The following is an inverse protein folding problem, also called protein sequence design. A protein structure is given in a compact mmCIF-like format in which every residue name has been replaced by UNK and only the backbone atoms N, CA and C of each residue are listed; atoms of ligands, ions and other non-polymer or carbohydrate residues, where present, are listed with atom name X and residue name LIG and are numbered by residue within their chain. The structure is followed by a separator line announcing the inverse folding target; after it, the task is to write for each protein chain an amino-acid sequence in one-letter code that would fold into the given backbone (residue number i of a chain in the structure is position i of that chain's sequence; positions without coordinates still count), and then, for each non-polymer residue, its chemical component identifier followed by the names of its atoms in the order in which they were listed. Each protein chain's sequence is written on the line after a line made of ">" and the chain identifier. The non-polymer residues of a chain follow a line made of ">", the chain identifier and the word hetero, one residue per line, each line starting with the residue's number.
data_IF_335171917252
#
_entry.id   IF_335171917252
#
_cell.length_a   1.000
_cell.length_b   1.000
_cell.length_c   1.000
_cell.angle_alpha   90.00
_cell.angle_beta   90.00
_cell.angle_gamma   90.00
#
_symmetry.space_group_name_H-M   'P 1'
#
loop_
_entity.id
_entity.type
_entity.pdbx_description
1 polymer ?
#
# COMPACT_ATOMS: atom_id res chain seq x y z
N UNK A 1 0.33 -23.34 1.16
CA UNK A 1 -0.16 -23.03 0.15
C UNK A 1 0.79 -22.39 -1.13
N UNK A 2 1.50 -22.84 -1.92
CA UNK A 2 2.63 -22.47 -2.55
C UNK A 2 1.67 -21.19 -3.84
N UNK A 3 1.28 -19.88 -3.21
CA UNK A 3 0.67 -19.29 -4.37
C UNK A 3 2.13 -18.94 -4.95
N UNK A 4 1.91 -19.33 -6.36
CA UNK A 4 2.96 -18.90 -7.90
C UNK A 4 2.92 -17.41 -7.62
N UNK A 5 4.04 -16.87 -8.09
CA UNK A 5 3.76 -15.52 -8.45
C UNK A 5 3.75 -15.32 -9.57
N UNK A 6 2.87 -14.07 -9.60
CA UNK A 6 2.08 -13.38 -10.96
C UNK A 6 2.91 -12.41 -10.99
N UNK A 7 3.79 -12.23 -11.87
CA UNK A 7 4.26 -11.11 -12.58
C UNK A 7 3.82 -10.54 -14.06
N UNK A 8 3.50 -9.32 -14.36
CA UNK A 8 2.67 -7.94 -15.26
C UNK A 8 3.59 -7.14 -15.17
N UNK A 9 4.58 -7.63 -16.36
CA UNK A 9 5.43 -6.07 -16.67
C UNK A 9 6.59 -6.39 -15.95
N UNK A 10 7.20 -7.17 -15.29
CA UNK A 10 8.42 -7.78 -13.93
C UNK A 10 8.04 -6.62 -12.76
N UNK A 11 6.83 -6.27 -12.41
CA UNK A 11 6.00 -5.88 -11.55
C UNK A 11 5.17 -7.44 -10.51
N UNK A 12 5.70 -7.74 -9.37
CA UNK A 12 5.00 -8.63 -8.60
C UNK A 12 3.32 -8.23 -8.61
N UNK A 13 2.40 -8.77 -8.69
CA UNK A 13 0.85 -8.01 -8.32
C UNK A 13 0.67 -8.33 -7.10
N UNK A 14 1.10 -8.67 -5.96
CA UNK A 14 1.01 -9.02 -4.88
C UNK A 14 2.17 -8.97 -3.76
N UNK A 15 2.38 -8.31 -2.84
CA UNK A 15 3.69 -8.75 -1.97
C UNK A 15 3.11 -8.04 -0.61
N UNK A 16 3.92 -8.15 0.08
CA UNK A 16 4.13 -8.01 1.95
C UNK A 16 5.49 -7.27 1.72
N UNK A 17 5.36 -6.28 2.41
CA UNK A 17 6.54 -5.36 3.08
C UNK A 17 6.22 -5.14 3.99
N UNK A 18 7.05 -5.77 4.87
CA UNK A 18 7.30 -6.07 7.01
C UNK A 18 8.35 -4.76 6.84
N UNK A 19 8.09 -3.55 7.93
CA UNK A 19 8.87 -2.21 8.18
C UNK A 19 9.32 -2.36 9.52
N UNK A 20 10.42 -2.40 9.90
CA UNK A 20 11.09 -3.05 11.24
C UNK A 20 11.50 -1.66 11.85
N UNK A 21 11.07 -1.02 12.93
CA UNK A 21 12.01 0.20 14.00
C UNK A 21 12.28 -0.11 15.19
N UNK A 22 13.52 0.27 15.36
CA UNK A 22 14.49 -0.02 16.82
C UNK A 22 14.57 -1.81 17.12
N UNK A 23 15.85 -2.00 17.41
CA UNK A 23 15.77 -3.41 18.00
C UNK A 23 15.20 -4.46 16.98
N UNK A 24 14.72 -3.99 15.86
CA UNK A 24 14.09 -4.73 14.55
C UNK A 24 12.50 -5.49 15.15
N UNK A 25 12.04 -4.75 15.88
CA UNK A 25 10.32 -4.59 16.18
C UNK A 25 9.95 -4.21 14.84
N UNK A 26 8.84 -5.20 14.50
CA UNK A 26 7.99 -5.23 13.62
C UNK A 26 7.00 -4.06 14.24
N UNK A 27 6.79 -3.05 13.15
CA UNK A 27 6.41 -2.14 13.55
C UNK A 27 5.23 -1.89 12.26
N UNK A 28 5.13 -2.22 11.58
CA UNK A 28 4.79 -1.95 10.28
C UNK A 28 4.34 -2.90 9.13
N UNK A 29 2.95 -3.03 9.08
CA UNK A 29 3.09 -4.54 7.70
C UNK A 29 1.94 -3.44 6.51
N UNK A 30 2.66 -3.89 5.56
CA UNK A 30 2.35 -3.12 4.08
C UNK A 30 1.81 -4.44 3.00
N UNK A 31 0.36 -4.73 2.73
CA UNK A 31 0.32 -5.45 1.85
C UNK A 31 -0.60 -4.82 0.31
N UNK A 32 -0.31 -5.02 -0.56
CA UNK A 32 -0.66 -5.05 -1.65
C UNK A 32 -1.09 -5.99 -2.52
N UNK A 33 -2.19 -5.98 -2.94
CA UNK A 33 -2.59 -6.64 -4.48
C UNK A 33 -2.99 -5.52 -5.24
N UNK A 34 -2.56 -5.71 -6.93
CA UNK A 34 -2.93 -5.55 -7.96
C UNK A 34 -4.03 -6.31 -8.46
N UNK A 35 -5.14 -6.00 -9.55
CA UNK A 35 -6.04 -6.42 -9.78
C UNK A 35 -5.90 -6.77 -11.27
N UNK A 36 -6.25 -7.83 -12.57
CA UNK A 36 -6.41 -7.45 -14.08
C UNK A 36 -8.15 -7.16 -13.96
N UNK A 37 -8.10 -6.82 -15.28
CA UNK A 37 -9.82 -6.20 -15.76
C UNK A 37 -10.33 -8.15 -15.49
N UNK A 38 -10.13 -9.05 -15.68
CA UNK A 38 -11.19 -9.85 -15.53
C UNK A 38 -11.30 -10.05 -13.79
N UNK A 39 -10.55 -9.83 -13.24
CA UNK A 39 -11.23 -9.85 -11.51
C UNK A 39 -11.37 -8.48 -11.17
N UNK A 40 -11.79 -7.22 -11.70
CA UNK A 40 -12.44 -6.30 -11.35
C UNK A 40 -13.88 -6.67 -12.50
N UNK A 41 -14.36 -6.80 -13.16
CA UNK A 41 -15.39 -7.10 -14.02
C UNK A 41 -16.21 -8.12 -13.28
N UNK A 42 -15.80 -8.92 -12.47
CA UNK A 42 -16.39 -10.35 -11.78
C UNK A 42 -16.53 -8.98 -10.25
N UNK A 43 -15.73 -8.13 -9.85
CA UNK A 43 -15.59 -7.76 -8.37
C UNK A 43 -15.84 -6.27 -8.58
N UNK A 44 -17.21 -5.54 -8.29
CA UNK A 44 -17.59 -4.19 -8.43
C UNK A 44 -17.22 -3.28 -7.84
N UNK A 45 -16.71 -3.98 -6.24
CA UNK A 45 -16.50 -2.86 -4.83
C UNK A 45 -15.46 -3.69 -4.37
N UNK A 46 -14.04 -3.38 -4.77
CA UNK A 46 -12.62 -3.35 -4.25
C UNK A 46 -12.81 -2.92 -2.54
N UNK A 47 -12.47 -2.05 -2.05
CA UNK A 47 -12.37 -1.82 -0.81
C UNK A 47 -13.67 -2.69 0.08
N UNK A 48 -15.21 -2.49 -0.15
CA UNK A 48 -16.31 -3.31 0.40
C UNK A 48 -16.14 -5.10 0.70
N UNK A 49 -15.84 -5.28 -0.67
CA UNK A 49 -15.70 -6.54 -0.89
C UNK A 49 -14.40 -7.47 0.00
N UNK A 50 -13.39 -6.20 -0.12
CA UNK A 50 -12.35 -7.02 0.66
C UNK A 50 -12.56 -6.71 2.37
N UNK A 51 -13.18 -5.74 2.78
CA UNK A 51 -13.03 -5.18 4.07
C UNK A 51 -14.23 -6.21 4.74
N UNK A 52 -15.16 -6.00 3.87
CA UNK A 52 -16.63 -7.15 4.53
C UNK A 52 -16.89 -8.28 4.07
N UNK A 53 -16.34 -8.73 3.11
CA UNK A 53 -16.47 -9.96 2.16
C UNK A 53 -15.50 -11.29 2.76
N UNK A 54 -13.86 -10.73 2.04
CA UNK A 54 -12.91 -11.29 2.13
C UNK A 54 -11.74 -11.02 3.05
N UNK A 55 -11.70 -10.20 3.97
CA UNK A 55 -11.18 -9.91 4.90
C UNK A 55 -11.58 -9.71 5.78
N UNK A 56 -11.13 -10.88 7.64
CA UNK A 56 -11.77 -10.38 8.73
C UNK A 56 -10.81 -9.44 9.35
N UNK A 57 -11.25 -8.29 9.33
CA UNK A 57 -10.23 -6.66 10.03
C UNK A 57 -10.12 -7.36 11.50
N UNK A 58 -9.08 -7.72 11.81
CA UNK A 58 -8.69 -7.95 13.58
C UNK A 58 -9.35 -6.87 14.32
N UNK A 59 -9.50 -7.17 15.65
CA UNK A 59 -10.14 -6.37 16.67
C UNK A 59 -9.27 -5.53 17.00
N UNK A 60 -7.75 -5.75 17.07
CA UNK A 60 -6.67 -4.68 17.14
C UNK A 60 -6.21 -3.99 16.26
N UNK A 61 -7.01 -4.40 15.06
CA UNK A 61 -6.22 -3.51 13.85
C UNK A 61 -6.10 -1.65 13.82
N UNK A 62 -5.30 -1.67 13.41
CA UNK A 62 -4.94 -0.20 13.55
C UNK A 62 -4.05 0.16 12.31
N UNK A 63 -4.41 1.10 11.57
CA UNK A 63 -4.03 1.38 9.93
C UNK A 63 -5.16 1.70 9.16
N UNK A 64 -4.74 1.72 8.05
CA UNK A 64 -5.08 2.18 6.38
C UNK A 64 -5.40 1.03 5.50
N UNK A 65 -6.64 1.11 5.35
CA UNK A 65 -6.96 0.62 3.44
C UNK A 65 -7.20 1.39 2.57
N UNK A 66 -6.58 1.10 1.53
CA UNK A 66 -6.80 2.65 0.27
C UNK A 66 -6.70 1.34 -0.72
N UNK A 67 -8.17 1.48 -1.75
CA UNK A 67 -7.95 0.95 -2.99
C UNK A 67 -8.74 1.84 -4.19
N UNK A 68 -7.93 0.95 -5.38
CA UNK A 68 -8.74 1.90 -6.25
C UNK A 68 -9.08 0.87 -7.32
N UNK A 69 -10.21 1.29 -8.08
CA UNK A 69 -10.72 1.41 -9.30
C UNK A 69 -10.46 1.52 -11.03
N UNK A 70 -10.28 1.12 -11.85
CA UNK A 70 -10.41 1.61 -13.11
C UNK A 70 -11.81 1.35 -13.54
N UNK A 71 -12.43 1.81 -14.46
CA UNK A 71 -13.52 1.72 -14.80
C UNK A 71 -13.55 2.94 -16.54
N UNK A 72 -12.93 1.81 -17.30
CA UNK A 72 -12.97 2.46 -18.88
C UNK A 72 -14.62 2.54 -19.15
N UNK A 73 -15.55 1.85 -18.82
CA UNK A 73 -17.22 2.32 -19.76
C UNK A 73 -17.51 3.44 -19.28
N UNK A 74 -17.28 3.54 -17.66
CA UNK A 74 -17.54 5.35 -17.21
C UNK A 74 -16.52 6.48 -17.28
N UNK A 75 -15.24 5.84 -17.73
CA UNK A 75 -13.96 6.79 -18.19
C UNK A 75 -13.44 7.65 -16.85
N UNK A 76 -13.77 6.47 -15.35
CA UNK A 76 -13.39 6.68 -14.69
C UNK A 76 -12.91 6.35 -13.38
N UNK A 77 -11.91 6.59 -12.45
CA UNK A 77 -11.12 6.07 -11.56
C UNK A 77 -12.05 6.40 -10.03
N UNK A 78 -12.13 4.79 -9.31
CA UNK A 78 -12.92 4.92 -8.05
C UNK A 78 -11.88 5.12 -6.76
N UNK A 79 -11.51 5.83 -5.69
CA UNK A 79 -10.36 5.68 -4.82
C UNK A 79 -11.29 5.66 -3.61
N UNK A 80 -10.94 4.41 -3.04
CA UNK A 80 -11.71 4.64 -1.19
C UNK A 80 -10.66 4.15 -0.53
N UNK A 81 -10.69 5.48 0.53
CA UNK A 81 -10.01 5.02 1.41
C UNK A 81 -10.45 5.35 2.83
N UNK A 82 -10.28 3.88 3.52
CA UNK A 82 -10.58 3.73 4.96
C UNK A 82 -9.48 3.89 5.75
N UNK A 83 -9.63 4.59 7.05
CA UNK A 83 -8.73 4.55 8.17
C UNK A 83 -9.59 3.98 9.48
N UNK A 84 -9.01 3.05 9.61
CA UNK A 84 -9.52 2.20 10.95
C UNK A 84 -8.25 1.54 12.53
N UNK A 85 -9.48 1.88 13.55
CA UNK A 85 -8.93 1.83 14.51
C UNK A 85 -9.72 0.67 15.62
N UNK A 86 -9.03 -0.11 16.08
CA UNK A 86 -9.74 -1.35 16.49
C UNK A 86 -10.60 -1.87 16.11
N UNK A 87 -9.99 -2.29 15.20
CA UNK A 87 -10.88 -2.98 13.90
C UNK A 87 -12.08 -2.20 13.55
N UNK A 88 -12.13 -0.88 13.48
CA UNK A 88 -13.61 -0.49 13.43
C UNK A 88 -13.32 1.11 12.34
N UNK A 89 -14.18 1.19 11.18
CA UNK A 89 -13.60 1.86 10.21
C UNK A 89 -13.86 3.31 10.71
N UNK A 90 -13.07 4.57 11.00
CA UNK A 90 -13.37 5.77 12.03
C UNK A 90 -13.12 6.95 10.66
N UNK A 91 -12.70 6.44 9.74
CA UNK A 91 -12.77 7.30 8.30
C UNK A 91 -13.11 6.91 7.20
N UNK A 92 -13.97 7.39 6.58
CA UNK A 92 -13.97 6.63 5.51
C UNK A 92 -14.15 7.83 4.43
N UNK A 93 -13.38 7.72 2.93
CA UNK A 93 -13.85 8.41 2.45
C UNK A 93 -13.78 7.64 0.83
N UNK A 94 -14.22 8.24 0.01
CA UNK A 94 -14.95 8.17 -1.64
C UNK A 94 -14.37 9.26 -2.75
N UNK A 95 -13.91 8.82 -3.41
CA UNK A 95 -13.75 9.95 -5.01
C UNK A 95 -14.00 9.15 -6.02
N UNK A 96 -14.06 10.08 -6.85
CA UNK A 96 -14.39 9.47 -8.41
C UNK A 96 -13.38 10.84 -9.34
N UNK A 97 -11.91 10.12 -9.95
CA UNK A 97 -12.00 11.21 -10.68
C UNK A 97 -12.04 10.43 -11.96
N UNK A 98 -11.50 11.58 -13.26
CA UNK A 98 -12.35 11.23 -14.05
C UNK A 98 -10.91 10.60 -14.69
N UNK A 99 -10.55 9.97 -16.02
CA UNK A 99 -9.46 8.74 -16.36
C UNK A 99 -8.55 9.49 -16.66
N UNK A 100 -8.47 11.42 -17.19
CA UNK A 100 -7.77 12.61 -17.70
C UNK A 100 -7.05 13.23 -16.24
N UNK A 101 -7.75 13.16 -15.16
CA UNK A 101 -7.26 13.75 -13.60
C UNK A 101 -6.12 12.50 -13.12
N UNK A 102 -6.14 11.30 -13.64
CA UNK A 102 -5.13 10.59 -13.10
C UNK A 102 -3.66 11.08 -12.30
N UNK A 103 -3.07 11.96 -12.42
CA UNK A 103 -2.37 13.13 -11.92
C UNK A 103 -2.89 13.77 -10.38
N UNK A 104 -4.19 13.84 -10.47
CA UNK A 104 -4.50 14.30 -9.14
C UNK A 104 -4.74 13.11 -8.62
N UNK A 105 -5.02 12.07 -9.04
CA UNK A 105 -5.07 10.86 -8.10
C UNK A 105 -4.56 10.13 -7.70
N UNK A 106 -2.89 10.27 -8.73
CA UNK A 106 -1.43 9.98 -8.25
C UNK A 106 -0.95 10.32 -7.00
N UNK A 107 -1.31 11.76 -7.03
CA UNK A 107 -0.92 12.69 -6.11
C UNK A 107 -1.82 12.70 -4.67
N UNK A 108 -3.12 12.63 -4.51
CA UNK A 108 -3.67 12.24 -3.82
C UNK A 108 -3.29 10.36 -2.84
N UNK A 109 -3.15 9.71 -3.65
CA UNK A 109 -2.75 8.03 -3.21
C UNK A 109 -1.41 8.25 -2.58
N UNK A 110 -0.54 9.22 -3.16
CA UNK A 110 1.25 9.23 -2.71
C UNK A 110 1.16 10.41 -1.29
N UNK A 111 0.13 11.32 -1.10
CA UNK A 111 0.19 11.80 0.29
C UNK A 111 -0.74 11.04 1.58
N UNK A 112 -1.44 10.49 0.84
CA UNK A 112 -1.88 9.50 2.10
C UNK A 112 -1.46 8.64 2.27
N UNK A 113 -0.24 7.77 1.77
CA UNK A 113 0.42 6.82 1.83
C UNK A 113 1.55 7.90 2.59
N UNK A 114 2.10 8.90 1.68
CA UNK A 114 3.29 9.79 3.32
C UNK A 114 3.07 10.04 4.00
N UNK A 115 1.51 10.61 4.43
CA UNK A 115 0.67 11.23 5.92
C UNK A 115 0.85 9.88 6.83
N UNK A 116 0.88 8.63 6.12
CA UNK A 116 0.88 6.90 6.84
C UNK A 116 1.90 6.66 7.47
N UNK A 117 3.22 6.71 6.58
CA UNK A 117 4.33 6.32 6.66
C UNK A 117 5.33 7.14 7.37
N UNK A 118 5.04 8.45 7.16
CA UNK A 118 6.01 9.40 7.78
C UNK A 118 5.74 10.04 8.87
N UNK A 119 4.02 10.32 9.33
CA UNK A 119 3.15 11.32 10.27
C UNK A 119 3.33 10.13 11.31
N UNK A 120 2.69 9.41 10.89
CA UNK A 120 1.47 8.34 11.67
C UNK A 120 2.78 7.49 12.37
N UNK A 121 3.55 7.02 11.84
CA UNK A 121 5.14 6.38 12.18
C UNK A 121 6.22 6.35 12.22
N UNK A 122 5.88 8.01 12.13
CA UNK A 122 7.42 8.71 12.92
C UNK A 122 8.58 8.36 12.46
N UNK A 123 8.88 7.69 10.76
CA UNK A 123 10.02 6.92 10.11
C UNK A 123 10.48 8.69 9.95
N UNK A 124 11.63 8.93 10.33
CA UNK A 124 12.63 10.22 9.98
C UNK A 124 13.60 9.94 9.00
N UNK A 125 14.13 11.06 8.60
CA UNK A 125 15.10 10.74 7.63
C UNK A 125 16.16 10.04 8.34
N UNK A 126 17.23 9.30 7.36
CA UNK A 126 18.40 8.25 7.45
C UNK A 126 17.96 7.40 8.38
N UNK A 127 16.91 7.10 9.02
CA UNK A 127 17.08 6.67 10.38
C UNK A 127 17.91 5.32 10.39
N UNK A 128 19.04 4.92 10.84
CA UNK A 128 19.56 3.81 10.26
C UNK A 128 18.92 2.52 10.96
N UNK A 129 18.10 2.59 12.05
CA UNK A 129 17.23 1.57 12.54
C UNK A 129 16.54 1.41 11.92
N UNK A 130 15.89 1.75 11.15
CA UNK A 130 14.35 1.38 10.24
C UNK A 130 14.80 0.44 9.03
N UNK A 131 14.57 -1.14 9.03
CA UNK A 131 14.53 -1.92 8.34
C UNK A 131 13.25 -2.59 7.30
N UNK A 132 13.33 -2.98 6.44
CA UNK A 132 12.37 -3.43 5.78
C UNK A 132 12.73 -5.32 5.10
N UNK A 133 11.73 -5.77 4.77
CA UNK A 133 11.70 -7.27 4.33
C UNK A 133 10.71 -6.89 3.45
N UNK A 134 10.85 -7.62 2.44
CA UNK A 134 9.94 -8.16 1.07
C UNK A 134 9.33 -9.85 1.16
N UNK A 135 8.47 -10.10 1.50
CA UNK A 135 8.30 -11.97 1.19
C UNK A 135 8.20 -12.07 0.33
N UNK A 136 7.50 -11.70 -0.61
CA UNK A 136 7.64 -12.61 -2.27
C UNK A 136 8.46 -12.13 -2.76
N UNK A 137 9.64 -11.25 -2.61
CA UNK A 137 10.89 -11.25 -3.38
C UNK A 137 11.83 -11.75 -2.60
N UNK A 138 11.33 -12.72 -1.50
CA UNK A 138 12.74 -13.01 -0.71
C UNK A 138 13.40 -12.30 -0.71
N UNK A 139 13.52 -11.19 -0.53
CA UNK A 139 14.70 -9.92 -0.30
C UNK A 139 15.14 -9.96 1.17
N UNK A 140 16.42 -9.68 1.24
CA UNK A 140 16.81 -9.96 2.88
C UNK A 140 16.54 -8.45 3.44
N UNK A 141 16.65 -7.92 4.38
CA UNK A 141 16.54 -6.34 5.15
C UNK A 141 17.58 -5.52 4.22
N UNK A 142 16.55 -4.87 3.83
CA UNK A 142 17.36 -3.26 3.28
C UNK A 142 16.98 -2.37 4.11
N UNK A 143 17.21 -1.11 4.14
CA UNK A 143 17.32 0.29 4.83
C UNK A 143 16.42 1.09 4.05
N UNK A 144 15.26 1.79 5.27
CA UNK A 144 14.54 2.30 4.55
C UNK A 144 15.20 4.21 4.22
N UNK A 145 15.28 4.76 3.58
CA UNK A 145 15.58 6.13 3.00
C UNK A 145 14.30 7.12 3.04
N UNK A 146 14.35 7.98 3.83
CA UNK A 146 13.70 9.09 3.28
C UNK A 146 14.45 10.03 2.86
N UNK A 147 14.10 11.03 1.55
CA UNK A 147 14.72 12.24 1.10
C UNK A 147 14.30 13.60 1.28
N UNK A 148 14.08 14.75 2.22
CA UNK A 148 13.62 15.92 2.25
C UNK A 148 13.51 16.23 1.19
N UNK A 149 14.63 16.69 0.58
CA UNK A 149 14.56 17.15 -0.70
C UNK A 149 13.84 17.12 -1.83
N UNK A 150 13.16 16.17 -2.04
CA UNK A 150 12.33 15.29 -3.09
C UNK A 150 11.09 14.50 -2.71
N UNK A 151 10.91 14.91 -0.80
CA UNK A 151 10.30 14.17 -0.38
C UNK A 151 9.72 12.54 -0.88
N UNK A 152 11.12 12.21 -0.64
CA UNK A 152 10.90 10.88 -1.42
C UNK A 152 10.87 9.63 -1.04
N UNK A 153 9.99 7.95 -0.65
CA UNK A 153 10.76 7.36 0.03
C UNK A 153 11.23 6.44 -0.47
N UNK A 154 12.09 6.02 -0.23
CA UNK A 154 12.80 4.60 -1.27
C UNK A 154 13.10 3.32 -0.03
N UNK A 155 13.02 2.63 -0.69
CA UNK A 155 13.42 1.12 0.24
C UNK A 155 14.37 0.43 -0.72
N UNK A 156 15.39 0.67 0.16
CA UNK A 156 16.70 0.04 -0.51
C UNK A 156 17.81 -1.22 0.26
N UNK A 157 17.95 -2.10 -0.22
CA UNK A 157 19.09 -3.30 0.20
C UNK A 157 20.25 -3.00 -1.11
N UNK A 158 21.23 -4.07 -1.03
CA UNK A 158 22.87 -4.07 -1.90
C UNK A 158 22.49 -4.56 -3.23
N UNK A 159 20.93 -5.07 -3.45
CA UNK A 159 21.06 -5.48 -4.69
C UNK A 159 19.52 -4.92 -5.20
N UNK A 160 18.67 -4.14 -4.79
CA UNK A 160 17.96 -3.75 -5.42
C UNK A 160 17.20 -2.20 -4.14
N UNK A 161 16.23 -1.50 -4.95
CA UNK A 161 15.54 -0.72 -4.36
C UNK A 161 14.07 -0.15 -4.91
N UNK A 162 13.16 0.36 -4.19
CA UNK A 162 11.61 0.26 -4.21
C UNK A 162 11.46 1.75 -3.90
N UNK A 163 10.96 2.50 -4.68
CA UNK A 163 10.99 3.85 -4.79
C UNK A 163 9.12 3.86 -4.80
N UNK A 164 8.75 4.58 -3.62
CA UNK A 164 7.06 5.02 -3.39
C UNK A 164 6.44 5.48 -4.31
N UNK A 165 6.92 6.49 -4.81
CA UNK A 165 6.57 7.54 -5.87
C UNK A 165 6.34 6.23 -7.49
N UNK A 166 7.49 5.79 -7.82
CA UNK A 166 7.46 5.28 -8.79
C UNK A 166 6.63 3.90 -8.52
N UNK A 167 6.19 3.13 -7.25
CA UNK A 167 5.76 2.33 -7.16
C UNK A 167 3.90 2.61 -7.35
N UNK A 168 3.93 3.50 -6.70
CA UNK A 168 2.24 4.06 -7.11
C UNK A 168 1.63 4.53 -8.23
N UNK A 169 3.19 4.98 -9.30
CA UNK A 169 2.87 5.12 -10.69
C UNK A 169 2.45 4.31 -10.95
N UNK A 170 3.37 2.65 -11.14
CA UNK A 170 3.04 1.48 -11.83
C UNK A 170 1.95 0.83 -11.14
N UNK A 171 1.56 0.55 -10.05
CA UNK A 171 0.05 0.34 -9.41
C UNK A 171 -0.84 1.00 -10.53
N UNK A 172 -1.30 2.01 -10.55
CA UNK A 172 -1.97 2.86 -11.22
C UNK A 172 -1.97 2.32 -12.72
N UNK A 173 -1.36 1.90 -13.21
CA UNK A 173 -1.42 0.94 -14.90
C UNK A 173 -2.33 -0.27 -14.54
N UNK A 174 -2.81 -0.35 -13.42
CA UNK A 174 -3.59 -1.35 -13.30
C UNK A 174 -5.12 -1.22 -13.55
N UNK A 175 -5.98 -2.24 -13.56
CA UNK A 175 -6.98 -2.19 -13.31
C UNK A 175 -7.68 -1.68 -12.13
N UNK A 176 -7.85 -2.43 -11.28
CA UNK A 176 -7.48 -2.02 -9.72
C UNK A 176 -6.43 -2.66 -8.74
N UNK A 177 -6.42 -2.06 -7.25
CA UNK A 177 -5.54 -2.15 -6.61
C UNK A 177 -5.68 -1.61 -5.20
N UNK A 178 -4.96 -2.62 -4.17
CA UNK A 178 -5.88 -2.30 -2.98
C UNK A 178 -4.36 -2.47 -2.06
N UNK A 179 -4.07 -1.20 -1.38
CA UNK A 179 -3.28 -1.43 -0.42
C UNK A 179 -3.38 -1.80 1.05
N UNK A 180 -3.44 -2.12 1.85
CA UNK A 180 -3.26 -2.36 3.72
C UNK A 180 -2.18 -2.21 4.33
N UNK A 181 -2.43 -0.99 5.36
CA UNK A 181 -1.24 -0.69 5.93
C UNK A 181 -1.54 -0.73 7.47
N UNK A 182 -0.69 -1.92 8.25
CA UNK A 182 -1.17 -2.04 9.19
C UNK A 182 -0.06 -1.41 10.47
N UNK A 183 -0.74 -0.52 11.26
CA UNK A 183 0.42 -1.05 12.69
C UNK A 183 0.73 -2.09 13.75
N UNK A 184 1.66 -2.48 13.17
CA UNK A 184 1.56 -3.47 14.47
C UNK A 184 2.08 -2.67 15.83
N UNK A 185 1.36 -2.83 17.15
CA UNK A 185 2.07 -1.92 18.49
C UNK A 185 3.27 -3.66 19.13
N UNK A 186 3.80 -3.15 19.52
CA UNK A 186 4.77 -4.14 20.46
C UNK A 186 3.29 -4.23 21.74
N UNK A 187 3.38 -5.27 22.39
CA UNK A 187 2.93 -6.32 22.85
C UNK A 187 3.26 -5.65 24.21
N UNK A 188 2.34 -4.70 24.72
CA UNK A 188 3.36 -4.48 26.47
C UNK A 188 2.93 -5.58 27.13
#
# INVERSE_FOLDING_TARGET
>A
MNMKEEKKNNFLMKDTLLIYINNYNLSLKVEYDCFDKKYIDNNYKILSDTIYKSYQIPKDYFGVIVSFKKDMNKKNFYYEYADISKGKIRGYKYEIYELNEGNKLFNRVYDDTKEILIDKFNIKNNNKDVKYKSFYKKQSYGNVIVENDSDKIVFKNNESYINIKEFIKLILSYEGFLIRVQVIKPNN
#
